data_IF_569889937081
#
_entry.id   IF_569889937081
#
_cell.length_a   1.000
_cell.length_b   1.000
_cell.length_c   1.000
_cell.angle_alpha   90.00
_cell.angle_beta   90.00
_cell.angle_gamma   90.00
#
_symmetry.space_group_name_H-M   'P 1'
#
loop_
_entity.id
_entity.type
_entity.pdbx_description
1 polymer ?
#
# COMPACT_ATOMS: atom_id res chain seq x y z
N UNK A 1 18.36 24.06 4.81
CA UNK A 1 18.33 22.64 4.10
C UNK A 1 17.00 21.79 4.90
N UNK A 2 16.63 22.71 6.10
CA UNK A 2 15.77 21.84 7.06
C UNK A 2 14.30 21.51 6.69
N UNK A 3 14.14 22.03 5.58
CA UNK A 3 12.39 21.94 4.91
C UNK A 3 12.29 20.70 4.64
N UNK A 4 13.39 19.94 3.79
CA UNK A 4 13.56 18.58 2.94
C UNK A 4 12.70 16.95 4.26
N UNK A 5 13.93 17.27 5.38
CA UNK A 5 13.81 16.45 5.83
C UNK A 5 12.25 15.49 6.62
N UNK A 6 11.42 17.42 6.97
CA UNK A 6 10.54 17.08 7.33
C UNK A 6 9.16 16.57 6.35
N UNK A 7 9.32 16.78 5.19
CA UNK A 7 8.11 16.28 4.15
C UNK A 7 8.76 14.87 3.72
N UNK A 8 10.01 14.63 3.37
CA UNK A 8 9.62 12.66 3.82
C UNK A 8 9.58 11.99 4.54
N UNK A 9 9.62 12.51 5.86
CA UNK A 9 8.80 11.85 7.08
C UNK A 9 7.36 11.93 7.01
N UNK A 10 6.89 13.27 6.67
CA UNK A 10 5.03 13.04 6.42
C UNK A 10 4.95 12.13 4.90
N UNK A 11 5.51 12.04 4.40
CA UNK A 11 5.35 11.09 2.85
C UNK A 11 5.19 9.70 3.52
N UNK A 12 6.40 9.26 3.91
CA UNK A 12 6.57 7.81 4.77
C UNK A 12 5.35 7.49 5.82
N UNK A 13 4.90 8.21 6.61
CA UNK A 13 3.95 8.55 7.41
C UNK A 13 2.19 8.18 6.76
N UNK A 14 2.86 9.11 5.44
CA UNK A 14 1.25 8.81 4.42
C UNK A 14 0.99 7.30 4.03
N UNK A 15 2.34 6.78 3.50
CA UNK A 15 2.52 5.55 3.23
C UNK A 15 2.14 4.44 3.70
N UNK A 16 2.62 4.57 4.96
CA UNK A 16 2.44 3.89 5.89
C UNK A 16 0.92 3.74 6.69
N UNK A 17 0.60 4.61 6.47
CA UNK A 17 -1.09 4.94 6.99
C UNK A 17 -1.99 4.47 6.14
N UNK A 18 -1.55 4.45 4.99
CA UNK A 18 -1.74 4.11 3.14
C UNK A 18 -2.13 1.87 3.62
N UNK A 19 -0.66 1.90 3.60
CA UNK A 19 -0.76 0.58 4.09
C UNK A 19 -1.33 -0.31 4.86
N UNK A 20 -1.36 0.53 6.36
CA UNK A 20 -2.07 0.06 7.74
C UNK A 20 -3.74 0.47 6.93
N UNK A 21 -4.44 1.05 6.04
CA UNK A 21 -5.54 1.26 5.70
C UNK A 21 -6.23 0.43 4.72
N UNK A 22 -5.30 0.05 3.69
CA UNK A 22 -4.90 -0.96 2.44
C UNK A 22 -5.11 -2.18 2.68
N UNK A 23 -4.31 -2.71 4.05
CA UNK A 23 -4.10 -3.58 4.70
C UNK A 23 -5.23 -4.52 6.10
N UNK A 24 -5.86 -3.29 6.11
CA UNK A 24 -6.99 -3.76 6.81
C UNK A 24 -7.63 -4.96 6.88
N UNK A 25 -8.43 -5.73 8.20
CA UNK A 25 -8.89 -7.26 7.93
C UNK A 25 -9.74 -6.56 7.49
N UNK A 26 -10.90 -5.85 7.72
CA UNK A 26 -11.95 -5.62 7.44
C UNK A 26 -12.21 -5.17 5.59
N UNK A 27 -11.01 -4.31 5.09
CA UNK A 27 -10.70 -4.44 3.76
C UNK A 27 -10.76 -5.67 3.47
N UNK A 28 -9.28 -6.40 3.46
CA UNK A 28 -8.86 -7.73 3.41
C UNK A 28 -10.39 -8.87 3.19
N UNK A 29 -11.31 -8.80 3.99
CA UNK A 29 -12.41 -9.54 4.41
C UNK A 29 -13.29 -9.12 2.94
N UNK A 30 -13.39 -8.42 2.59
CA UNK A 30 -14.43 -7.95 1.70
C UNK A 30 -13.71 -8.38 0.43
N UNK A 31 -12.74 -8.08 0.23
CA UNK A 31 -11.97 -8.82 -1.09
C UNK A 31 -12.19 -10.07 -1.13
N UNK A 32 -11.86 -10.49 0.12
CA UNK A 32 -11.57 -12.42 0.32
C UNK A 32 -12.82 -13.46 -0.06
N UNK A 33 -13.78 -12.40 -0.76
CA UNK A 33 -14.73 -13.62 -1.61
C UNK A 33 -14.14 -14.37 -1.84
N UNK A 34 -14.90 -15.81 -1.89
CA UNK A 34 -14.77 -17.06 -2.34
C UNK A 34 -14.80 -17.14 -4.21
N UNK A 35 -15.27 -16.05 -4.69
CA UNK A 35 -15.31 -15.96 -5.95
C UNK A 35 -13.98 -15.95 -6.37
N UNK A 36 -13.59 -17.06 -7.12
CA UNK A 36 -12.31 -17.54 -7.38
C UNK A 36 -12.07 -17.09 -9.27
N UNK A 37 -11.53 -16.11 -9.45
CA UNK A 37 -11.16 -15.50 -11.07
C UNK A 37 -10.22 -16.27 -11.16
N UNK A 38 -10.45 -16.96 -12.10
CA UNK A 38 -9.55 -18.30 -12.89
C UNK A 38 -8.89 -19.17 -11.66
N UNK A 39 -9.78 -19.11 -10.66
CA UNK A 39 -8.66 -20.30 -9.88
C UNK A 39 -8.07 -19.42 -8.19
N UNK A 40 -8.10 -18.36 -8.68
CA UNK A 40 -7.11 -17.32 -7.77
C UNK A 40 -8.10 -16.20 -6.43
N UNK A 41 -7.42 -16.68 -5.65
CA UNK A 41 -8.66 -15.70 -5.09
C UNK A 41 -7.74 -14.25 -5.09
N UNK A 42 -8.73 -13.57 -5.24
CA UNK A 42 -8.33 -11.79 -5.80
C UNK A 42 -7.85 -11.26 -4.59
N UNK A 43 -7.80 -11.76 -3.30
CA UNK A 43 -7.31 -11.19 -2.21
C UNK A 43 -5.27 -10.86 -2.28
N UNK A 44 -5.27 -11.88 -3.19
CA UNK A 44 -3.75 -12.05 -3.33
C UNK A 44 -3.04 -10.74 -4.51
N UNK A 45 -4.05 -10.54 -5.05
CA UNK A 45 -3.33 -9.53 -6.16
C UNK A 45 -3.92 -8.43 -5.85
N UNK A 46 -4.74 -7.95 -4.99
CA UNK A 46 -4.66 -6.66 -4.27
C UNK A 46 -3.43 -7.02 -3.50
N UNK A 47 -3.05 -7.27 -2.39
CA UNK A 47 -1.66 -7.59 -1.70
C UNK A 47 -0.99 -6.95 -2.61
N UNK A 48 -0.61 -7.63 -3.71
CA UNK A 48 0.36 -7.27 -4.46
C UNK A 48 0.22 -5.91 -5.10
N UNK A 49 -0.64 -5.10 -5.62
CA UNK A 49 -0.91 -4.15 -5.83
C UNK A 49 -0.47 -3.19 -4.57
N UNK A 50 -1.14 -3.10 -3.83
CA UNK A 50 -1.10 -2.84 -2.93
C UNK A 50 0.59 -2.46 -1.99
N UNK A 51 1.12 -3.33 -2.19
CA UNK A 51 2.88 -3.48 -2.05
C UNK A 51 3.56 -2.89 -3.06
N UNK A 52 3.04 -3.24 -4.45
CA UNK A 52 3.73 -2.65 -5.06
C UNK A 52 3.73 -0.81 -5.43
N UNK A 53 2.46 -0.76 -5.04
CA UNK A 53 2.21 1.32 -5.00
C UNK A 53 3.26 1.67 -3.64
N UNK A 54 3.14 1.05 -2.77
CA UNK A 54 4.31 1.49 -1.52
C UNK A 54 5.53 1.66 -2.07
N UNK A 55 6.46 0.40 -3.10
CA UNK A 55 7.88 0.66 -3.31
C UNK A 55 8.02 1.67 -4.10
N UNK A 56 7.11 1.82 -5.24
CA UNK A 56 6.66 3.08 -6.15
C UNK A 56 6.50 4.23 -4.85
N UNK A 57 5.83 4.51 -4.34
CA UNK A 57 5.91 5.28 -3.44
C UNK A 57 6.84 6.09 -2.68
N UNK A 58 8.24 4.95 -1.90
CA UNK A 58 9.43 5.12 -1.55
C UNK A 58 10.11 5.56 -2.59
N UNK A 59 10.29 4.95 -3.77
CA UNK A 59 11.08 5.11 -4.94
C UNK A 59 10.96 6.82 -5.11
N UNK A 60 9.67 6.94 -5.28
CA UNK A 60 9.46 8.18 -5.60
C UNK A 60 9.80 9.60 -4.40
N UNK A 61 9.70 8.93 -3.14
CA UNK A 61 10.14 9.62 -2.03
C UNK A 61 11.63 10.38 -1.95
N UNK A 62 12.18 8.79 -2.32
CA UNK A 62 13.91 8.64 -1.77
C UNK A 62 14.76 9.27 -2.87
N UNK A 63 14.22 9.14 -4.27
CA UNK A 63 14.59 9.90 -5.14
C UNK A 63 14.39 11.20 -5.78
N UNK A 64 13.69 12.05 -5.00
CA UNK A 64 13.99 13.19 -4.64
C UNK A 64 14.75 14.65 -4.26
#
# INVERSE_FOLDING_TARGET
MAKTLKKTGQQLLLVFFLGLVLLNFPILSAFNQPILWNGFPPAFVYIFIVWFLMIVALRLILKK
#
